data_IF_654561550855
#
_entry.id   IF_654561550855
#
_cell.length_a   1.000
_cell.length_b   1.000
_cell.length_c   1.000
_cell.angle_alpha   90.00
_cell.angle_beta   90.00
_cell.angle_gamma   90.00
#
_symmetry.space_group_name_H-M   'P 1'
#
loop_
_entity.id
_entity.type
_entity.pdbx_description
1 polymer ?
#
# COMPACT_ATOMS: atom_id res chain seq x y z
N UNK A 1 -50.45 -3.43 -2.37
CA UNK A 1 -51.17 -3.22 -1.26
C UNK A 1 -52.30 -1.67 -1.75
N UNK A 2 -53.45 -2.54 -1.73
CA UNK A 2 -54.88 -2.07 -2.30
C UNK A 2 -55.51 -1.14 -0.25
N UNK A 3 -54.98 -0.17 -0.63
CA UNK A 3 -55.84 1.25 -0.13
C UNK A 3 -57.40 0.68 0.05
N UNK A 4 -57.44 0.43 1.46
CA UNK A 4 -58.77 0.63 2.37
C UNK A 4 -59.24 1.85 3.53
N UNK A 5 -59.85 2.80 3.36
CA UNK A 5 -60.46 3.77 4.22
C UNK A 5 -59.46 4.00 5.42
N UNK A 6 -58.67 4.94 5.85
CA UNK A 6 -58.29 5.33 6.53
C UNK A 6 -58.86 5.04 8.41
N UNK A 7 -60.44 5.07 8.48
CA UNK A 7 -60.80 4.95 9.45
C UNK A 7 -60.66 2.76 9.97
N UNK A 8 -61.00 2.33 8.85
CA UNK A 8 -61.07 0.69 9.03
C UNK A 8 -59.28 0.34 8.75
N UNK A 9 -58.50 1.21 8.15
CA UNK A 9 -57.08 0.84 8.43
C UNK A 9 -56.44 0.82 9.53
N UNK A 10 -57.19 1.88 10.49
CA UNK A 10 -57.06 2.23 11.47
C UNK A 10 -57.34 1.25 12.86
N UNK A 11 -58.62 1.08 12.25
CA UNK A 11 -58.99 -0.13 13.72
C UNK A 11 -58.35 -1.20 13.01
N UNK A 12 -58.46 -1.99 12.19
CA UNK A 12 -57.80 -2.82 11.90
C UNK A 12 -56.13 -2.85 12.54
N UNK A 13 -55.27 -1.88 12.37
CA UNK A 13 -54.26 -1.82 13.26
C UNK A 13 -53.96 -1.74 14.64
N UNK A 14 -55.21 -1.33 15.35
CA UNK A 14 -54.72 -0.79 16.61
C UNK A 14 -55.96 -2.17 16.83
N UNK A 15 -56.37 -3.07 16.57
CA UNK A 15 -56.92 -4.35 16.49
C UNK A 15 -55.92 -5.73 16.36
N UNK A 16 -55.19 -5.55 15.74
CA UNK A 16 -53.89 -6.10 15.26
C UNK A 16 -52.89 -6.27 16.61
N UNK A 17 -52.74 -4.70 16.98
CA UNK A 17 -51.74 -4.30 17.87
C UNK A 17 -52.26 -5.00 19.37
N UNK A 18 -53.53 -4.38 19.95
CA UNK A 18 -54.48 -5.33 21.00
C UNK A 18 -54.62 -7.17 20.87
N UNK A 19 -54.69 -7.52 19.63
CA UNK A 19 -54.55 -8.81 19.61
C UNK A 19 -53.05 -9.03 20.09
N UNK A 20 -51.97 -8.73 19.36
CA UNK A 20 -50.87 -9.25 20.07
C UNK A 20 -50.49 -8.87 21.49
N UNK A 21 -51.14 -7.81 22.09
CA UNK A 21 -51.20 -7.43 23.81
C UNK A 21 -52.08 -8.87 24.51
N UNK A 22 -53.00 -9.24 24.16
CA UNK A 22 -53.83 -10.37 24.68
C UNK A 22 -53.14 -11.73 24.83
N UNK A 23 -52.73 -12.02 23.54
CA UNK A 23 -51.86 -13.04 23.54
C UNK A 23 -51.05 -13.46 24.97
N UNK A 24 -50.30 -12.71 25.13
CA UNK A 24 -49.32 -12.73 26.71
C UNK A 24 -50.13 -12.95 27.91
N UNK A 25 -51.57 -13.14 27.93
CA UNK A 25 -52.93 -13.27 28.99
C UNK A 25 -53.53 -14.27 28.77
N UNK A 26 -53.41 -15.36 27.75
CA UNK A 26 -53.93 -16.22 27.95
C UNK A 26 -53.36 -17.45 28.39
N UNK A 27 -52.82 -17.31 29.80
CA UNK A 27 -52.00 -18.63 30.22
C UNK A 27 -53.23 -18.68 31.82
N UNK A 28 -54.32 -17.61 31.63
CA UNK A 28 -55.68 -18.37 32.74
C UNK A 28 -56.54 -18.73 33.00
N UNK A 29 -56.88 -19.88 32.71
CA UNK A 29 -58.08 -21.00 32.35
C UNK A 29 -59.12 -20.05 32.84
N UNK A 30 -60.58 -20.41 32.15
CA UNK A 30 -61.72 -19.90 32.02
C UNK A 30 -62.59 -19.22 32.52
N UNK A 31 -63.31 -18.41 31.40
CA UNK A 31 -64.56 -18.83 31.39
C UNK A 31 -65.25 -18.30 30.29
N UNK A 32 -66.44 -19.24 29.80
CA UNK A 32 -67.64 -19.28 29.29
C UNK A 32 -67.70 -17.97 27.76
N UNK A 33 -67.94 -18.93 27.03
CA UNK A 33 -69.06 -18.55 25.76
C UNK A 33 -70.14 -17.44 25.78
N UNK A 34 -70.19 -16.44 24.85
CA UNK A 34 -71.81 -15.77 24.75
C UNK A 34 -71.82 -14.12 24.80
N UNK A 35 -71.15 -13.55 25.49
CA UNK A 35 -70.98 -12.25 25.47
C UNK A 35 -69.07 -11.53 24.98
N UNK A 36 -68.44 -12.34 24.24
CA UNK A 36 -67.30 -11.99 23.91
C UNK A 36 -66.55 -11.40 22.63
N UNK A 37 -67.16 -10.86 22.09
CA UNK A 37 -66.77 -9.26 20.84
C UNK A 37 -65.85 -7.97 21.25
N UNK A 38 -66.70 -7.92 22.79
CA UNK A 38 -66.10 -6.46 23.29
C UNK A 38 -65.85 -6.30 24.69
N UNK A 39 -65.90 -7.41 25.39
CA UNK A 39 -65.18 -7.35 27.17
C UNK A 39 -64.25 -8.03 27.43
N UNK A 40 -63.21 -8.81 26.22
CA UNK A 40 -61.93 -8.84 26.63
C UNK A 40 -60.94 -8.09 26.57
N UNK A 41 -61.00 -7.03 25.44
CA UNK A 41 -60.37 -5.69 25.22
C UNK A 41 -59.77 -5.06 26.68
N UNK A 42 -60.65 -5.56 27.98
CA UNK A 42 -60.49 -3.87 28.39
C UNK A 42 -60.22 -4.79 30.29
N UNK A 43 -59.90 -6.18 29.76
CA UNK A 43 -59.29 -6.84 31.16
C UNK A 43 -57.80 -6.03 31.64
N UNK A 44 -56.88 -5.76 30.22
CA UNK A 44 -56.02 -4.85 31.43
C UNK A 44 -56.13 -3.60 31.10
N UNK A 45 -55.69 -2.41 31.94
CA UNK A 45 -55.23 -1.38 32.04
C UNK A 45 -55.12 -0.50 30.43
N UNK A 46 -55.58 -0.48 29.89
CA UNK A 46 -56.03 0.48 28.42
C UNK A 46 -55.72 1.72 28.47
N UNK A 47 -55.30 2.35 27.69
CA UNK A 47 -55.51 3.86 27.38
C UNK A 47 -55.47 4.26 26.18
N UNK A 48 -56.55 4.85 24.97
CA UNK A 48 -57.00 4.65 23.89
C UNK A 48 -56.90 6.16 23.47
N UNK A 49 -56.44 6.66 22.78
CA UNK A 49 -56.90 7.77 21.88
C UNK A 49 -56.80 7.79 20.86
N UNK A 50 -58.31 8.50 20.30
CA UNK A 50 -59.14 7.64 18.86
C UNK A 50 -59.71 9.43 18.78
N UNK A 51 -59.55 9.91 17.67
CA UNK A 51 -60.24 11.15 16.89
C UNK A 51 -60.35 11.28 15.64
N UNK A 52 -62.16 11.70 14.80
CA UNK A 52 -62.19 11.48 13.85
C UNK A 52 -61.21 12.32 12.68
N UNK A 53 -60.99 13.65 13.24
CA UNK A 53 -60.31 14.86 13.06
C UNK A 53 -58.95 14.84 13.57
N UNK A 54 -58.55 14.16 14.36
CA UNK A 54 -56.81 14.11 14.43
C UNK A 54 -56.82 14.78 15.94
N UNK A 55 -55.46 13.93 16.60
CA UNK A 55 -55.20 14.17 17.96
C UNK A 55 -53.18 15.32 17.46
N UNK A 56 -53.41 16.42 18.73
CA UNK A 56 -52.45 16.71 18.82
C UNK A 56 -51.47 16.95 20.34
N UNK A 57 -50.64 16.77 20.47
CA UNK A 57 -49.85 16.46 21.42
C UNK A 57 -48.66 17.75 21.65
N UNK A 58 -48.42 18.73 22.43
CA UNK A 58 -48.04 19.72 22.11
C UNK A 58 -47.06 20.44 23.88
N UNK A 59 -46.27 20.84 24.08
CA UNK A 59 -45.54 21.19 25.60
C UNK A 59 -45.00 22.28 25.45
N UNK A 60 -44.10 23.25 25.92
CA UNK A 60 -43.17 24.58 26.24
C UNK A 60 -42.08 23.25 26.07
N UNK A 61 -42.55 22.44 26.99
CA UNK A 61 -41.19 21.61 27.76
C UNK A 61 -40.88 20.13 26.89
N UNK A 62 -40.87 18.79 27.78
CA UNK A 62 -40.63 17.79 27.43
C UNK A 62 -41.65 16.88 26.49
N UNK A 63 -41.75 16.17 25.67
CA UNK A 63 -42.33 14.96 25.59
C UNK A 63 -41.43 13.46 25.55
N UNK A 64 -41.91 12.80 26.95
CA UNK A 64 -41.24 11.09 26.66
C UNK A 64 -42.21 10.57 26.28
N UNK A 65 -41.33 9.55 25.33
CA UNK A 65 -42.34 8.60 25.12
C UNK A 65 -41.26 6.85 25.06
N UNK A 66 -41.64 6.58 25.95
CA UNK A 66 -41.15 5.07 26.52
C UNK A 66 -41.92 3.74 26.28
N UNK A 67 -41.56 2.56 25.96
CA UNK A 67 -42.45 1.45 26.55
C UNK A 67 -40.97 0.22 26.61
N UNK A 68 -41.34 -0.78 27.39
CA UNK A 68 -40.23 -1.32 27.98
C UNK A 68 -39.99 -2.54 26.60
N UNK A 69 -40.91 -2.28 25.36
CA UNK A 69 -41.17 -3.17 24.19
C UNK A 69 -40.96 -2.65 23.18
N UNK A 70 -41.90 -2.06 22.89
CA UNK A 70 -41.92 -1.56 21.04
C UNK A 70 -42.69 -0.46 20.81
N UNK A 71 -42.23 0.62 20.11
CA UNK A 71 -42.58 2.19 19.56
C UNK A 71 -43.21 1.77 18.24
N UNK A 72 -44.59 1.59 18.00
CA UNK A 72 -44.67 2.28 16.54
C UNK A 72 -45.25 2.77 16.27
N UNK A 73 -44.91 3.73 14.45
CA UNK A 73 -45.56 4.95 14.16
C UNK A 73 -45.71 4.02 12.73
N UNK A 74 -47.01 4.62 12.52
CA UNK A 74 -47.69 4.17 10.70
C UNK A 74 -49.11 5.56 10.50
N UNK A 75 -48.88 5.44 9.01
CA UNK A 75 -49.27 6.82 8.90
C UNK A 75 -49.54 6.24 7.22
N UNK A 76 -50.91 6.49 7.60
CA UNK A 76 -51.96 6.20 5.42
C UNK A 76 -50.96 7.12 4.56
N UNK A 77 -50.45 8.36 5.18
CA UNK A 77 -49.56 9.38 4.74
C UNK A 77 -48.55 9.68 4.54
N UNK A 78 -47.87 10.91 4.99
CA UNK A 78 -46.36 10.76 5.59
C UNK A 78 -46.27 10.78 6.74
N UNK A 79 -45.05 10.50 7.01
CA UNK A 79 -44.99 10.58 8.71
C UNK A 79 -43.96 11.61 8.65
N UNK A 80 -43.64 12.82 9.45
CA UNK A 80 -42.55 13.91 8.98
C UNK A 80 -41.76 13.94 10.61
N UNK A 81 -40.85 14.05 10.64
CA UNK A 81 -39.56 14.21 12.10
C UNK A 81 -39.07 15.69 11.61
N UNK A 82 -39.10 16.34 12.43
CA UNK A 82 -38.27 18.11 12.45
C UNK A 82 -37.78 18.39 13.88
N UNK A 83 -37.04 18.74 13.60
CA UNK A 83 -36.06 19.81 14.86
C UNK A 83 -34.99 20.90 14.60
N UNK A 84 -35.04 21.68 15.11
CA UNK A 84 -34.74 23.26 15.15
C UNK A 84 -33.39 22.48 15.13
N UNK A 85 -32.82 21.71 16.08
CA UNK A 85 -31.39 21.34 16.54
C UNK A 85 -31.02 20.36 15.92
N UNK A 86 -31.33 18.98 16.63
CA UNK A 86 -30.90 17.81 16.28
C UNK A 86 -32.52 16.65 16.41
N UNK A 87 -32.27 15.54 15.07
CA UNK A 87 -32.62 14.28 15.42
C UNK A 87 -31.14 13.29 16.09
N UNK A 88 -31.53 12.69 16.58
CA UNK A 88 -30.68 11.35 17.13
C UNK A 88 -31.55 10.29 17.07
N UNK A 89 -31.04 9.22 16.44
CA UNK A 89 -31.23 8.19 16.40
C UNK A 89 -30.30 7.13 16.57
N UNK A 90 -30.49 6.02 17.64
CA UNK A 90 -29.65 5.00 18.18
C UNK A 90 -29.91 3.93 18.80
N UNK A 91 -29.99 2.39 17.99
CA UNK A 91 -30.23 1.44 18.28
C UNK A 91 -29.57 0.83 18.80
N UNK A 92 -29.43 -0.56 19.88
CA UNK A 92 -28.41 -1.46 19.85
C UNK A 92 -27.62 -2.57 19.19
N UNK A 93 -29.15 -2.80 18.28
CA UNK A 93 -29.45 -3.93 17.47
C UNK A 93 -29.36 -3.82 16.13
N UNK A 94 -30.01 -3.66 14.87
CA UNK A 94 -29.73 -2.63 13.84
C UNK A 94 -30.74 -1.25 13.58
N UNK A 95 -30.21 -0.54 12.24
CA UNK A 95 -31.21 0.07 11.79
C UNK A 95 -31.29 -0.21 10.63
N UNK A 96 -32.97 0.01 10.21
CA UNK A 96 -33.41 -0.46 8.58
C UNK A 96 -34.08 0.22 7.81
N UNK A 97 -33.36 1.18 7.07
CA UNK A 97 -34.47 2.09 6.10
C UNK A 97 -34.81 1.52 4.67
N UNK A 98 -36.13 1.64 4.41
CA UNK A 98 -36.27 0.79 3.18
C UNK A 98 -37.51 1.67 2.45
N UNK A 99 -37.10 1.71 1.41
CA UNK A 99 -38.37 3.02 0.46
C UNK A 99 -38.43 2.60 -0.85
N UNK A 100 -39.85 2.50 -1.44
CA UNK A 100 -40.16 1.96 -2.81
C UNK A 100 -39.51 2.72 -3.68
N UNK A 101 -39.69 4.14 -3.37
CA UNK A 101 -39.78 5.15 -4.72
C UNK A 101 -38.20 6.18 -4.25
N UNK A 102 -37.43 5.62 -3.50
CA UNK A 102 -35.96 5.67 -3.11
C UNK A 102 -36.13 6.79 -2.01
N UNK A 103 -34.79 6.86 -1.77
CA UNK A 103 -34.02 7.57 -0.39
C UNK A 103 -33.33 8.66 -0.87
N UNK A 104 -33.56 9.82 -0.18
CA UNK A 104 -32.47 11.11 -0.55
C UNK A 104 -31.74 11.34 1.18
N UNK A 105 -30.59 11.36 0.83
CA UNK A 105 -29.91 12.06 1.93
C UNK A 105 -28.77 13.55 1.86
N UNK A 106 -29.34 14.37 2.44
CA UNK A 106 -28.82 15.47 2.01
C UNK A 106 -28.13 16.24 3.09
N UNK A 107 -26.49 16.58 2.74
CA UNK A 107 -26.35 17.69 3.75
C UNK A 107 -25.83 19.34 3.03
N UNK A 108 -26.54 20.42 3.87
CA UNK A 108 -26.57 21.55 2.85
C UNK A 108 -25.35 22.05 3.30
N UNK A 109 -24.64 21.79 4.42
CA UNK A 109 -23.05 22.83 4.69
C UNK A 109 -22.16 21.86 5.32
N UNK A 110 -22.36 20.74 6.39
CA UNK A 110 -21.47 19.88 7.15
C UNK A 110 -21.44 18.89 6.43
N UNK A 111 -20.60 18.11 6.44
CA UNK A 111 -20.09 17.03 6.18
C UNK A 111 -21.23 15.45 6.54
N UNK A 112 -21.09 14.57 5.40
CA UNK A 112 -22.24 13.23 5.37
C UNK A 112 -20.69 12.37 5.80
N UNK A 113 -20.96 11.53 6.65
CA UNK A 113 -20.45 10.39 7.20
C UNK A 113 -20.90 9.24 7.38
N UNK A 114 -20.09 7.93 6.99
CA UNK A 114 -20.28 6.67 6.99
C UNK A 114 -19.85 6.25 7.17
N UNK A 115 -19.97 5.49 7.97
CA UNK A 115 -18.60 4.26 8.55
C UNK A 115 -19.30 3.17 9.21
N UNK A 116 -18.51 1.80 8.78
CA UNK A 116 -18.66 0.40 9.39
C UNK A 116 -17.63 -0.54 9.92
N UNK A 117 -17.53 0.22 11.05
CA UNK A 117 -16.54 0.21 12.00
C UNK A 117 -15.87 -1.23 12.54
N UNK A 118 -16.61 -2.38 12.45
CA UNK A 118 -15.95 -3.63 12.44
C UNK A 118 -17.17 -4.77 11.56
N UNK A 119 -17.50 -4.10 10.31
CA UNK A 119 -17.71 -4.89 9.49
C UNK A 119 -17.57 -4.42 8.11
N UNK A 120 -18.38 -5.32 7.02
CA UNK A 120 -18.22 -4.89 5.66
C UNK A 120 -18.77 -3.31 5.23
N UNK A 121 -18.56 -2.53 4.39
CA UNK A 121 -19.58 -1.67 3.69
C UNK A 121 -19.69 -2.41 2.66
N UNK A 122 -21.29 -2.44 1.93
CA UNK A 122 -21.36 -2.55 0.51
C UNK A 122 -22.14 -1.63 0.01
N UNK A 123 -22.08 -1.15 -1.48
CA UNK A 123 -23.02 -0.43 -2.23
C UNK A 123 -23.35 -1.10 -3.56
N UNK A 124 -24.70 -1.29 -3.66
CA UNK A 124 -25.17 -1.77 -4.94
C UNK A 124 -25.86 -1.13 -5.82
N UNK A 125 -26.11 -1.37 -6.79
CA UNK A 125 -26.72 -0.58 -7.87
C UNK A 125 -27.28 -1.58 -9.12
N UNK A 126 -28.03 -1.49 -9.31
CA UNK A 126 -28.69 -2.08 -10.65
C UNK A 126 -28.24 -1.57 -12.35
N UNK A 127 -28.15 0.14 -12.34
CA UNK A 127 -27.17 0.91 -13.12
C UNK A 127 -26.33 1.29 -12.49
N UNK A 128 -26.09 2.56 -12.52
CA UNK A 128 -24.68 2.93 -12.58
C UNK A 128 -24.68 3.67 -11.10
N UNK A 129 -23.37 3.51 -10.21
CA UNK A 129 -22.94 4.28 -8.78
C UNK A 129 -21.86 5.62 -9.94
N UNK A 130 -22.29 6.39 -9.36
CA UNK A 130 -21.50 7.85 -9.55
C UNK A 130 -21.06 8.45 -8.83
N UNK A 131 -19.95 8.38 -8.26
CA UNK A 131 -19.11 9.11 -7.14
C UNK A 131 -18.03 10.69 -7.91
N UNK A 132 -18.55 11.95 -7.14
CA UNK A 132 -18.22 13.32 -8.15
C UNK A 132 -17.36 13.92 -6.74
N UNK A 133 -16.32 14.73 -7.13
CA UNK A 133 -16.13 15.62 -6.45
C UNK A 133 -16.19 16.85 -6.90
N UNK A 134 -17.09 17.86 -7.10
CA UNK A 134 -16.97 19.46 -8.01
C UNK A 134 -15.75 19.86 -7.78
N UNK A 135 -14.97 20.52 -6.82
CA UNK A 135 -14.18 21.56 -6.39
C UNK A 135 -13.13 20.79 -5.31
N UNK A 136 -13.10 19.42 -5.27
CA UNK A 136 -12.21 18.52 -4.45
C UNK A 136 -11.99 17.55 -5.35
N UNK A 137 -11.06 16.55 -4.14
CA UNK A 137 -9.99 14.97 -5.00
C UNK A 137 -11.43 14.27 -4.13
N UNK A 138 -11.35 12.96 -5.39
CA UNK A 138 -11.92 11.33 -4.72
C UNK A 138 -10.51 10.63 -3.95
N UNK A 139 -10.83 10.40 -2.94
CA UNK A 139 -9.60 9.68 -1.86
C UNK A 139 -10.29 8.48 -1.98
N UNK A 140 -9.57 7.47 -2.34
CA UNK A 140 -9.66 5.38 -2.32
C UNK A 140 -8.67 5.22 -1.64
N UNK A 141 -8.53 4.64 -0.61
CA UNK A 141 -7.22 4.05 0.19
C UNK A 141 -7.55 2.50 0.92
N UNK A 142 -6.56 1.60 0.78
CA UNK A 142 -6.58 0.73 1.73
C UNK A 142 -5.60 0.11 1.96
N UNK A 143 -5.44 -0.52 3.53
CA UNK A 143 -3.92 -0.72 3.92
C UNK A 143 -3.58 -2.02 3.16
N UNK A 144 -4.48 -2.83 2.21
CA UNK A 144 -4.22 -4.36 1.81
C UNK A 144 -4.12 -4.17 0.27
N UNK A 145 -5.61 -3.91 -0.41
CA UNK A 145 -5.21 -3.54 -1.93
C UNK A 145 -6.69 -2.50 -2.46
N UNK A 146 -6.70 -2.28 -3.58
CA UNK A 146 -7.76 -1.49 -4.39
C UNK A 146 -7.94 -2.16 -5.60
N UNK A 147 -8.71 -2.98 -5.72
CA UNK A 147 -8.97 -3.97 -6.83
C UNK A 147 -10.44 -3.18 -7.93
N UNK A 148 -10.09 -2.67 -8.92
CA UNK A 148 -10.82 -1.64 -9.84
C UNK A 148 -11.55 -2.96 -10.92
N UNK A 149 -12.41 -3.70 -11.27
CA UNK A 149 -12.75 -4.30 -12.45
C UNK A 149 -13.52 -4.18 -13.29
N UNK A 150 -13.39 -4.25 -14.67
CA UNK A 150 -14.45 -3.60 -15.28
C UNK A 150 -14.58 -4.67 -16.60
N UNK A 151 -15.56 -5.50 -17.41
CA UNK A 151 -15.78 -6.30 -18.90
C UNK A 151 -14.47 -6.72 -19.17
N UNK A 152 -13.98 -7.27 -18.21
CA UNK A 152 -12.74 -8.39 -17.96
C UNK A 152 -11.17 -7.84 -18.05
N UNK A 153 -11.38 -6.17 -17.72
CA UNK A 153 -10.08 -5.83 -17.28
C UNK A 153 -10.24 -5.56 -16.14
N UNK A 154 -8.67 -5.41 -15.51
CA UNK A 154 -8.54 -5.03 -13.93
C UNK A 154 -7.48 -3.96 -13.69
N UNK A 155 -7.56 -3.09 -12.88
CA UNK A 155 -6.90 -2.32 -12.26
C UNK A 155 -6.42 -2.92 -10.60
N UNK A 156 -5.04 -3.59 -10.50
CA UNK A 156 -4.77 -3.93 -9.18
C UNK A 156 -3.74 -2.95 -8.11
N UNK A 157 -4.11 -2.67 -7.16
CA UNK A 157 -3.23 -1.90 -6.19
C UNK A 157 -2.39 -2.36 -4.87
N UNK A 158 -1.58 -2.93 -5.22
CA UNK A 158 -1.63 -3.61 -4.14
C UNK A 158 -0.34 -3.37 -2.89
N UNK A 159 0.43 -3.98 -1.68
CA UNK A 159 1.43 -4.07 -1.60
C UNK A 159 2.79 -4.53 -2.69
N UNK A 160 2.84 -5.20 -3.79
CA UNK A 160 3.46 -5.76 -4.87
C UNK A 160 3.41 -4.65 -5.80
N UNK A 161 3.17 -3.56 -5.71
CA UNK A 161 2.95 -2.50 -6.64
C UNK A 161 1.91 -2.53 -7.42
N UNK A 162 1.50 -1.68 -8.96
CA UNK A 162 0.51 -1.35 -9.62
C UNK A 162 0.57 -2.43 -10.96
N UNK A 163 -0.82 -2.89 -10.96
CA UNK A 163 -1.11 -4.22 -11.92
C UNK A 163 -2.01 -3.66 -13.00
N UNK A 164 -1.97 -3.54 -13.96
CA UNK A 164 -3.10 -3.26 -15.16
C UNK A 164 -3.45 -4.73 -15.87
N UNK A 165 -4.37 -5.30 -15.61
CA UNK A 165 -4.86 -7.03 -16.43
C UNK A 165 -5.66 -6.33 -17.25
N UNK A 166 -5.13 -6.83 -18.76
CA UNK A 166 -6.74 -7.15 -19.84
C UNK A 166 -6.35 -7.99 -20.59
N UNK A 167 -7.75 -8.83 -20.80
CA UNK A 167 -7.46 -10.14 -22.22
C UNK A 167 -7.15 -8.91 -23.45
N UNK A 168 -7.51 -7.70 -24.14
CA UNK A 168 -7.46 -6.96 -24.86
C UNK A 168 -6.50 -6.31 -25.28
N UNK A 169 -6.78 -5.29 -25.88
CA UNK A 169 -5.56 -4.00 -25.73
C UNK A 169 -5.30 -3.23 -25.05
N UNK A 170 -4.08 -3.14 -24.30
CA UNK A 170 -3.90 -1.82 -23.49
C UNK A 170 -3.31 -0.68 -23.71
N UNK A 171 -3.97 0.54 -24.51
CA UNK A 171 -3.81 1.37 -25.18
C UNK A 171 -3.85 2.76 -24.67
N UNK A 172 -2.11 3.34 -24.11
CA UNK A 172 -1.53 4.31 -23.94
C UNK A 172 -1.63 5.54 -24.50
N UNK A 173 -2.35 6.65 -24.50
CA UNK A 173 -2.04 7.76 -25.66
C UNK A 173 -1.48 8.71 -24.67
N UNK A 174 -0.46 9.66 -24.67
CA UNK A 174 0.31 10.58 -24.59
C UNK A 174 1.24 11.75 -25.26
N UNK A 175 1.46 12.67 -25.24
CA UNK A 175 2.38 13.70 -25.56
C UNK A 175 3.77 13.11 -25.64
N UNK A 176 3.79 12.78 -24.15
CA UNK A 176 5.50 12.18 -23.89
C UNK A 176 4.87 11.16 -22.55
N UNK A 177 5.79 9.90 -22.61
CA UNK A 177 5.92 9.14 -21.79
C UNK A 177 6.96 9.21 -21.10
N UNK A 178 7.14 9.70 -19.69
CA UNK A 178 8.64 9.61 -18.91
C UNK A 178 8.52 8.61 -17.82
N UNK A 179 9.75 7.61 -18.07
CA UNK A 179 9.42 6.36 -17.42
C UNK A 179 11.35 6.94 -16.64
N UNK A 180 11.18 7.12 -15.27
CA UNK A 180 12.27 6.94 -14.58
C UNK A 180 12.90 5.88 -13.60
N UNK A 181 14.30 5.96 -13.64
CA UNK A 181 14.79 4.96 -13.03
C UNK A 181 13.77 4.94 -11.36
N UNK A 182 13.92 3.42 -11.03
CA UNK A 182 12.90 2.74 -9.62
C UNK A 182 13.58 3.78 -8.31
N UNK A 183 12.72 4.60 -7.60
CA UNK A 183 13.07 5.17 -6.46
C UNK A 183 14.45 4.38 -5.71
N UNK A 184 15.51 5.18 -5.35
CA UNK A 184 16.45 4.17 -4.72
C UNK A 184 16.41 4.03 -3.50
N UNK A 185 16.13 2.98 -3.04
CA UNK A 185 15.61 2.62 -1.37
C UNK A 185 17.02 2.21 -1.12
N UNK A 186 17.53 3.11 -0.30
CA UNK A 186 19.12 2.71 0.63
C UNK A 186 18.77 1.63 1.19
N UNK A 187 19.89 0.44 0.82
CA UNK A 187 20.17 -0.78 1.40
C UNK A 187 21.34 -0.26 1.98
N UNK A 188 21.64 -0.80 3.22
CA UNK A 188 22.72 -0.71 4.33
C UNK A 188 23.93 -1.17 3.40
N UNK A 189 25.13 -0.78 3.08
CA UNK A 189 25.92 -1.43 2.23
C UNK A 189 26.49 -2.77 3.12
N UNK A 190 26.22 -3.53 2.29
CA UNK A 190 27.17 -4.38 2.40
C UNK A 190 28.72 -4.68 2.07
N UNK A 191 29.89 -4.02 3.14
CA UNK A 191 31.15 -4.36 2.75
C UNK A 191 31.68 -5.61 2.87
N UNK A 192 31.90 -5.68 1.55
CA UNK A 192 32.85 -7.53 1.30
C UNK A 192 33.84 -7.50 2.14
N UNK A 193 34.61 -8.77 2.49
CA UNK A 193 35.34 -8.77 3.23
C UNK A 193 36.73 -8.73 2.92
N UNK A 194 37.48 -7.56 2.70
CA UNK A 194 39.06 -7.47 2.74
C UNK A 194 39.93 -8.99 2.88
N UNK A 195 40.22 -9.07 1.69
CA UNK A 195 41.34 -9.94 1.79
C UNK A 195 43.11 -9.26 1.39
N UNK A 196 43.66 -9.89 2.64
CA UNK A 196 45.26 -9.39 2.52
C UNK A 196 45.71 -10.00 0.97
N UNK A 197 45.59 -9.60 0.33
CA UNK A 197 45.80 -9.98 -1.26
C UNK A 197 47.75 -9.33 -1.39
N UNK A 198 48.70 -10.58 -1.98
CA UNK A 198 49.99 -9.47 -2.36
C UNK A 198 49.55 -8.79 -3.06
N UNK A 199 50.65 -7.84 -2.62
CA UNK A 199 50.65 -6.03 -3.73
C UNK A 199 51.42 -7.11 -5.06
N UNK A 200 50.42 -6.38 -6.26
CA UNK A 200 50.90 -6.33 -7.53
C UNK A 200 51.95 -5.60 -7.86
N UNK A 201 53.48 -6.03 -8.40
CA UNK A 201 54.27 -4.88 -8.80
C UNK A 201 55.12 -5.15 -10.03
N UNK A 202 55.71 -4.00 -10.37
CA UNK A 202 56.15 -3.99 -12.17
C UNK A 202 57.02 -2.77 -11.82
N UNK A 203 58.38 -3.24 -12.68
CA UNK A 203 59.06 -2.47 -12.48
C UNK A 203 59.22 -1.95 -14.42
N UNK A 204 59.38 -0.91 -14.60
CA UNK A 204 59.86 0.19 -15.78
C UNK A 204 61.06 0.62 -15.64
N UNK A 205 62.16 0.31 -16.50
CA UNK A 205 63.30 0.21 -16.97
C UNK A 205 63.34 0.75 -18.05
N UNK A 206 64.73 1.47 -18.66
CA UNK A 206 65.18 2.03 -20.02
C UNK A 206 66.82 1.68 -20.03
N UNK A 207 67.00 1.23 -20.93
CA UNK A 207 68.66 0.98 -21.93
C UNK A 207 68.92 1.49 -22.70
N UNK A 208 70.02 2.08 -22.77
CA UNK A 208 70.73 3.68 -22.94
C UNK A 208 71.26 2.90 -24.03
N UNK A 209 71.48 2.10 -24.64
CA UNK A 209 72.11 1.53 -25.86
C UNK A 209 71.42 0.40 -26.48
N UNK A 210 70.79 0.69 -27.90
CA UNK A 210 69.60 0.06 -28.04
C UNK A 210 70.57 -1.41 -28.99
N UNK A 211 72.06 -1.62 -29.15
CA UNK A 211 72.39 -2.43 -29.87
C UNK A 211 71.99 -3.90 -29.03
N UNK A 212 72.39 -3.97 -27.33
CA UNK A 212 72.25 -4.89 -26.15
C UNK A 212 71.60 -5.87 -26.43
N UNK A 213 70.45 -5.48 -26.77
CA UNK A 213 69.12 -6.14 -27.20
C UNK A 213 68.95 -7.46 -28.44
N UNK A 214 70.11 -7.20 -29.69
CA UNK A 214 70.46 -7.81 -30.67
C UNK A 214 70.73 -9.20 -30.30
N UNK A 215 71.62 -9.42 -29.66
CA UNK A 215 72.79 -10.89 -29.75
C UNK A 215 71.63 -11.41 -28.19
N UNK A 216 70.99 -11.38 -28.41
CA UNK A 216 69.60 -12.54 -28.06
C UNK A 216 70.41 -13.11 -25.88
N UNK A 217 71.23 -12.61 -25.95
CA UNK A 217 71.82 -13.11 -24.47
C UNK A 217 71.54 -11.64 -23.19
N UNK A 218 70.81 -10.92 -23.54
CA UNK A 218 70.58 -10.25 -21.96
C UNK A 218 69.05 -10.34 -21.40
N UNK A 219 69.43 -10.68 -20.15
CA UNK A 219 68.62 -10.83 -19.30
C UNK A 219 68.30 -9.97 -18.33
N UNK A 220 67.34 -9.51 -17.50
CA UNK A 220 66.95 -8.19 -16.09
C UNK A 220 66.55 -9.24 -15.53
N UNK A 221 67.05 -9.11 -14.08
CA UNK A 221 66.54 -10.05 -12.83
C UNK A 221 65.94 -8.99 -11.92
N UNK A 222 64.90 -9.36 -11.44
CA UNK A 222 64.20 -8.58 -10.00
C UNK A 222 64.53 -9.31 -9.24
N UNK A 223 65.19 -8.77 -7.96
CA UNK A 223 65.14 -9.44 -6.55
C UNK A 223 64.68 -8.93 -5.73
N UNK A 224 64.77 -9.76 -4.53
CA UNK A 224 63.94 -9.71 -3.49
C UNK A 224 64.96 -8.88 -2.24
N UNK A 225 65.26 -7.52 -1.73
CA UNK A 225 65.93 -6.54 -0.76
C UNK A 225 66.15 -7.87 0.39
N UNK A 226 65.57 -8.38 0.56
CA UNK A 226 65.69 -9.25 2.43
C UNK A 226 66.10 -10.58 2.19
N UNK A 227 65.85 -11.37 1.22
CA UNK A 227 66.41 -12.61 0.95
C UNK A 227 67.47 -12.74 0.23
N UNK A 228 67.19 -11.78 -1.16
CA UNK A 228 68.50 -11.85 -2.15
C UNK A 228 67.62 -12.96 -3.31
N UNK A 229 66.61 -13.85 -3.41
CA UNK A 229 66.10 -14.02 -4.02
C UNK A 229 65.87 -13.56 -5.48
N UNK A 230 65.87 -14.43 -6.46
CA UNK A 230 65.34 -13.91 -7.40
C UNK A 230 63.56 -14.16 -7.61
N UNK A 231 63.01 -12.85 -7.52
CA UNK A 231 61.51 -12.94 -7.90
C UNK A 231 61.48 -13.02 -9.53
N UNK A 232 61.63 -12.39 -10.80
CA UNK A 232 61.23 -13.11 -12.12
C UNK A 232 62.66 -12.53 -13.06
N UNK A 233 62.89 -12.99 -13.56
CA UNK A 233 63.45 -13.00 -14.85
C UNK A 233 63.15 -12.61 -16.22
N UNK A 234 63.28 -11.58 -17.01
CA UNK A 234 63.17 -10.67 -18.65
C UNK A 234 64.36 -10.88 -19.35
N UNK A 235 63.36 -11.73 -20.77
CA UNK A 235 64.43 -11.37 -21.68
C UNK A 235 64.73 -10.14 -22.33
N UNK A 236 65.52 -9.62 -22.71
CA UNK A 236 64.96 -8.09 -23.42
C UNK A 236 64.40 -8.10 -24.57
N UNK A 237 63.58 -7.73 -24.74
CA UNK A 237 62.65 -7.00 -26.04
C UNK A 237 63.20 -5.77 -26.52
N UNK A 238 63.54 -5.31 -27.65
CA UNK A 238 63.84 -3.99 -28.75
C UNK A 238 62.34 -3.35 -28.00
N UNK A 239 62.78 -2.29 -27.02
CA UNK A 239 61.27 -1.77 -26.96
C UNK A 239 61.80 -0.02 -26.22
N UNK A 240 61.83 1.10 -26.05
CA UNK A 240 62.12 2.26 -26.22
C UNK A 240 62.05 2.35 -24.62
N UNK A 241 60.70 1.51 -23.92
CA UNK A 241 60.14 1.23 -22.21
C UNK A 241 59.87 -0.36 -22.33
N UNK A 242 61.21 -0.36 -21.14
CA UNK A 242 60.84 -2.09 -21.41
C UNK A 242 60.32 -2.20 -19.55
N UNK A 243 59.60 -2.65 -19.30
CA UNK A 243 59.06 -3.55 -17.90
C UNK A 243 59.38 -4.84 -17.14
N UNK A 244 59.47 -4.95 -16.63
CA UNK A 244 59.52 -6.49 -15.87
C UNK A 244 58.46 -6.92 -16.23
N UNK A 245 58.19 -8.54 -16.26
CA UNK A 245 56.69 -9.03 -15.95
C UNK A 245 56.48 -9.13 -14.28
N UNK A 246 55.35 -9.01 -14.65
CA UNK A 246 54.14 -8.62 -13.38
C UNK A 246 54.73 -9.67 -12.04
N UNK A 247 54.89 -9.40 -10.66
CA UNK A 247 55.51 -10.21 -9.64
C UNK A 247 54.36 -9.81 -8.48
N UNK A 248 54.26 -10.65 -7.51
CA UNK A 248 53.58 -10.09 -6.39
C UNK A 248 54.11 -10.15 -4.93
N UNK A 249 54.22 -9.25 -4.01
CA UNK A 249 54.78 -9.47 -2.93
C UNK A 249 54.23 -8.72 -1.86
N UNK A 250 54.19 -9.30 -0.43
CA UNK A 250 54.02 -9.27 0.61
C UNK A 250 54.10 -7.73 1.21
N UNK A 251 54.92 -6.95 0.63
CA UNK A 251 55.28 -5.56 0.72
C UNK A 251 55.80 -5.20 -0.31
N UNK A 252 55.08 -3.86 -0.48
CA UNK A 252 55.00 -2.58 -2.22
C UNK A 252 57.16 -2.13 -1.93
N UNK A 253 57.38 -2.16 -1.17
CA UNK A 253 58.79 -1.84 -0.89
C UNK A 253 60.02 -2.57 -0.48
N UNK A 254 59.96 -4.18 -0.83
CA UNK A 254 60.85 -4.75 -0.43
C UNK A 254 61.72 -5.65 -1.61
N UNK A 255 61.63 -4.20 -2.47
CA UNK A 255 62.35 -4.72 -3.60
C UNK A 255 63.86 -3.97 -4.34
N UNK A 256 65.40 -4.47 -4.22
CA UNK A 256 66.53 -3.73 -4.33
C UNK A 256 66.90 -3.87 -6.02
N UNK A 257 66.26 -3.20 -7.05
CA UNK A 257 67.28 -3.24 -7.78
C UNK A 257 67.14 -3.96 -9.51
N UNK A 258 67.60 -4.14 -10.77
CA UNK A 258 67.63 -4.09 -11.56
C UNK A 258 69.08 -5.14 -11.98
N UNK A 259 69.59 -6.19 -11.60
CA UNK A 259 70.68 -6.74 -11.89
C UNK A 259 70.91 -7.28 -13.43
N UNK A 260 71.87 -6.64 -13.96
CA UNK A 260 72.21 -7.53 -15.61
C UNK A 260 73.81 -7.25 -15.83
N UNK A 261 74.08 -8.19 -16.97
CA UNK A 261 75.82 -8.59 -16.75
C UNK A 261 76.19 -7.53 -17.91
N UNK A 262 76.09 -5.76 -17.93
CA UNK A 262 76.51 -4.84 -18.60
C UNK A 262 76.47 -3.64 -17.59
N UNK A 263 77.66 -2.67 -18.43
CA UNK A 263 78.33 -1.94 -17.08
C UNK A 263 77.28 -0.06 -17.80
N UNK A 264 76.48 -0.56 -18.62
CA UNK A 264 75.99 0.63 -19.50
C UNK A 264 74.26 0.42 -19.37
N UNK A 265 73.97 0.12 -17.44
CA UNK A 265 72.38 0.36 -17.44
C UNK A 265 72.08 1.94 -16.52
N UNK A 266 71.16 2.93 -16.89
CA UNK A 266 70.78 3.50 -16.31
C UNK A 266 69.39 3.41 -15.55
N UNK A 267 68.98 3.21 -14.24
CA UNK A 267 67.89 3.47 -13.48
C UNK A 267 67.09 4.33 -13.90
N UNK A 268 65.94 4.51 -14.61
CA UNK A 268 65.37 5.98 -15.00
C UNK A 268 63.99 6.08 -13.71
N UNK A 269 63.36 5.47 -13.38
CA UNK A 269 62.63 5.51 -11.65
C UNK A 269 62.21 4.52 -11.53
N UNK A 270 62.30 4.17 -9.44
CA UNK A 270 61.27 3.62 -9.30
C UNK A 270 59.85 3.94 -9.06
N UNK A 271 58.74 3.73 -10.38
CA UNK A 271 57.61 3.95 -10.12
C UNK A 271 56.99 2.88 -9.51
N UNK A 272 56.73 2.40 -8.43
CA UNK A 272 56.24 1.39 -7.10
C UNK A 272 54.91 2.27 -8.02
N UNK A 273 54.13 1.81 -9.03
CA UNK A 273 52.67 1.83 -8.86
C UNK A 273 52.30 0.98 -8.18
N UNK A 274 51.28 1.51 -6.99
CA UNK A 274 50.63 0.48 -6.09
C UNK A 274 49.39 0.73 -6.83
N UNK A 275 48.86 1.07 -7.47
CA UNK A 275 47.15 1.79 -7.44
C UNK A 275 46.83 0.91 -8.76
N UNK A 276 47.38 -0.34 -9.12
CA UNK A 276 46.71 -1.18 -10.08
C UNK A 276 45.78 -2.24 -9.25
N UNK A 277 44.50 -1.54 -9.19
CA UNK A 277 43.65 -2.51 -8.83
C UNK A 277 43.21 -3.31 -9.72
N UNK A 278 43.12 -4.48 -9.71
CA UNK A 278 42.82 -5.46 -10.87
C UNK A 278 41.42 -5.11 -11.44
N UNK A 279 41.56 -4.49 -12.86
CA UNK A 279 40.59 -4.61 -13.76
C UNK A 279 39.07 -5.20 -13.11
N UNK A 280 39.43 -6.66 -13.21
CA UNK A 280 38.68 -7.37 -12.93
C UNK A 280 38.23 -7.64 -11.14
N UNK A 281 38.33 -7.27 -10.88
CA UNK A 281 37.76 -6.62 -9.28
C UNK A 281 36.53 -5.44 -9.41
N UNK A 282 37.23 -3.92 -10.51
CA UNK A 282 36.49 -3.03 -10.47
C UNK A 282 34.73 -3.18 -11.16
N UNK A 283 35.08 -4.31 -12.15
CA UNK A 283 34.04 -5.09 -12.72
C UNK A 283 33.14 -5.25 -11.87
N UNK A 284 33.49 -6.34 -10.89
CA UNK A 284 32.85 -6.97 -10.12
C UNK A 284 32.48 -6.02 -8.88
N UNK A 285 32.68 -5.09 -8.77
CA UNK A 285 32.68 -4.59 -7.12
C UNK A 285 32.25 -3.15 -7.25
N UNK A 286 31.69 -3.10 -8.87
CA UNK A 286 30.40 -1.63 -9.23
C UNK A 286 31.07 -0.40 -8.62
N UNK A 287 32.58 -0.07 -8.60
CA UNK A 287 32.76 1.15 -8.79
C UNK A 287 32.52 2.13 -9.88
N UNK A 288 31.26 3.07 -9.53
CA UNK A 288 31.03 4.18 -10.33
C UNK A 288 31.97 5.54 -10.12
N UNK A 289 32.52 5.60 -10.88
CA UNK A 289 33.46 7.00 -10.94
C UNK A 289 32.84 7.57 -10.86
N UNK A 290 32.69 8.44 -9.95
CA UNK A 290 32.09 9.60 -9.58
C UNK A 290 33.06 10.91 -10.41
N UNK A 291 32.70 11.27 -11.79
CA UNK A 291 33.16 12.47 -12.68
C UNK A 291 31.89 13.60 -12.52
#
# INVERSE_FOLDING_TARGET
MTGGSGLNGLLNTAQSFMSSFNKDTENSENTSAENQSNGTLFRQALMLFASPNGIAMTTPEDIVNHAGQEIGFSSGGSTNFSSQKNILMHAQGKYTAFAVNGISVIAANEKIQMHAQNALMELFARLDIKITATEGKILITSPIEVDIKAGGSQLLINQQGVFVNTDRYFKVQSGQHVFMSGEKVSMPQISLPIFNSNYSNKFDYSISKSELCKNDNFMTFVIDKNTGRLITQNKCIIKNNISSNRFFTEDSKTVIGILSFSDDIGITSNNLNSDYEDPLLDEALNLDNKG
#
